data_IF_540800075012
#
_entry.id   IF_540800075012
#
_cell.length_a   1.000
_cell.length_b   1.000
_cell.length_c   1.000
_cell.angle_alpha   90.00
_cell.angle_beta   90.00
_cell.angle_gamma   90.00
#
_symmetry.space_group_name_H-M   'P 1'
#
loop_
_entity.id
_entity.type
_entity.pdbx_description
1 polymer ?
#
# COMPACT_ATOMS: atom_id res chain seq x y z
N UNK A 1 5.98 11.28 -9.59
CA UNK A 1 4.71 9.99 -9.05
C UNK A 1 4.45 9.10 -10.61
N UNK A 2 4.44 9.73 -11.81
CA UNK A 2 3.85 9.07 -12.70
C UNK A 2 4.79 7.89 -13.40
N UNK A 3 6.11 8.10 -13.47
CA UNK A 3 6.85 7.42 -13.64
C UNK A 3 7.26 5.83 -13.14
N UNK A 4 7.08 5.86 -11.65
CA UNK A 4 6.72 4.87 -10.82
C UNK A 4 5.28 3.83 -11.20
N UNK A 5 4.62 4.90 -11.10
CA UNK A 5 2.95 4.46 -11.43
C UNK A 5 2.56 3.66 -12.89
N UNK A 6 3.41 4.12 -14.05
CA UNK A 6 3.45 3.46 -15.58
C UNK A 6 4.39 1.94 -15.58
N UNK A 7 5.64 2.28 -14.43
CA UNK A 7 6.29 1.30 -14.14
C UNK A 7 5.59 -0.08 -13.31
N UNK A 8 4.51 0.13 -12.45
CA UNK A 8 3.84 -0.86 -12.02
C UNK A 8 2.95 -1.55 -12.58
N UNK A 9 1.98 -0.31 -13.61
CA UNK A 9 1.24 -0.93 -14.32
C UNK A 9 1.88 -1.42 -15.81
N UNK A 10 2.87 -1.59 -16.03
CA UNK A 10 3.46 -2.27 -16.79
C UNK A 10 4.22 -4.23 -16.38
N UNK A 11 4.36 -3.91 -15.27
CA UNK A 11 4.82 -5.13 -14.81
C UNK A 11 2.80 -5.74 -14.01
N UNK A 12 2.00 -4.86 -13.69
CA UNK A 12 0.66 -5.89 -13.47
C UNK A 12 0.08 -5.83 -14.78
N UNK A 13 -0.03 -5.25 -15.92
CA UNK A 13 -0.63 -5.67 -17.14
C UNK A 13 0.24 -7.03 -17.46
N UNK A 14 1.82 -6.96 -17.53
CA UNK A 14 2.56 -8.12 -17.72
C UNK A 14 2.57 -9.14 -17.08
N UNK A 15 1.83 -9.06 -15.99
CA UNK A 15 1.20 -10.26 -14.90
C UNK A 15 2.29 -10.53 -14.01
N UNK A 16 3.18 -9.75 -13.93
CA UNK A 16 4.33 -9.81 -13.05
C UNK A 16 3.81 -9.51 -11.28
N UNK A 17 2.92 -8.74 -11.63
CA UNK A 17 2.00 -7.96 -10.21
C UNK A 17 0.29 -8.23 -10.48
N UNK A 18 0.40 -8.60 -9.23
CA UNK A 18 -1.03 -9.37 -9.40
C UNK A 18 -2.92 -8.59 -8.85
N UNK A 19 -1.32 -7.49 -8.08
CA UNK A 19 -2.29 -6.59 -7.55
C UNK A 19 -3.27 -6.99 -6.50
N UNK A 20 -4.16 -6.24 -6.12
CA UNK A 20 -5.63 -5.87 -5.27
C UNK A 20 -6.86 -6.14 -6.61
N UNK A 21 -8.19 -7.36 -6.22
CA UNK A 21 -9.26 -7.41 -6.78
C UNK A 21 -10.15 -7.36 -5.85
N UNK A 22 -11.64 -6.16 -5.93
CA UNK A 22 -12.48 -6.20 -5.62
C UNK A 22 -13.26 -7.13 -5.73
N UNK A 23 -13.78 -7.46 -4.83
CA UNK A 23 -14.67 -8.75 -4.97
C UNK A 23 -16.13 -8.89 -5.96
N UNK A 24 -15.93 -10.20 -6.19
CA UNK A 24 -16.85 -10.43 -7.66
C UNK A 24 -18.51 -9.59 -7.72
N UNK A 25 -18.64 -8.91 -8.69
CA UNK A 25 -20.05 -8.38 -8.62
C UNK A 25 -19.87 -6.86 -9.38
N UNK A 26 -18.78 -6.71 -9.55
CA UNK A 26 -17.87 -5.16 -9.94
C UNK A 26 -17.96 -5.13 -11.71
N UNK A 27 -18.92 -5.05 -12.45
CA UNK A 27 -18.31 -4.92 -13.83
C UNK A 27 -17.50 -4.64 -14.72
N UNK A 28 -16.43 -4.09 -13.65
CA UNK A 28 -14.99 -3.70 -13.96
C UNK A 28 -14.47 -3.20 -13.07
N UNK A 29 -14.22 -4.41 -12.39
CA UNK A 29 -13.40 -4.64 -11.14
C UNK A 29 -12.12 -4.07 -11.67
N UNK A 30 -11.53 -2.78 -11.51
CA UNK A 30 -10.09 -2.27 -12.11
C UNK A 30 -9.07 -3.17 -10.61
N UNK A 31 -7.90 -4.08 -11.49
CA UNK A 31 -6.91 -4.48 -10.67
C UNK A 31 -6.23 -3.34 -9.93
N UNK A 32 -5.98 -3.18 -8.44
CA UNK A 32 -5.27 -2.07 -7.96
C UNK A 32 -4.02 -2.38 -7.79
N UNK A 33 -3.07 -1.86 -7.97
CA UNK A 33 -1.24 -2.74 -7.35
C UNK A 33 -0.87 -1.89 -6.62
N UNK A 34 -1.46 -0.31 -6.54
CA UNK A 34 -0.51 0.97 -5.73
C UNK A 34 -1.29 1.71 -5.52
N UNK A 35 -1.08 2.76 -4.45
CA UNK A 35 -1.92 3.97 -4.33
C UNK A 35 -0.24 5.11 -4.31
N UNK A 36 -0.48 5.85 -4.58
CA UNK A 36 0.70 6.49 -4.59
C UNK A 36 0.37 8.15 -3.60
N UNK A 37 0.68 9.02 -2.89
CA UNK A 37 0.71 10.02 -2.27
C UNK A 37 2.24 10.70 -1.71
N UNK A 38 2.79 11.79 -2.73
CA UNK A 38 3.84 12.53 -2.23
C UNK A 38 5.14 11.32 -1.91
N UNK A 39 5.57 11.55 -0.94
CA UNK A 39 6.50 10.27 -0.48
C UNK A 39 6.28 8.49 0.58
N UNK A 40 4.75 8.70 0.87
CA UNK A 40 4.05 7.72 0.53
C UNK A 40 3.72 6.61 -0.36
N UNK A 41 4.12 5.34 -0.01
CA UNK A 41 3.43 4.32 -0.99
C UNK A 41 2.79 3.35 -0.60
N UNK A 42 1.54 2.85 -1.53
CA UNK A 42 1.34 1.46 -0.50
C UNK A 42 1.35 1.10 -2.04
N UNK A 43 1.43 -0.50 -2.08
CA UNK A 43 1.56 -1.25 -2.94
C UNK A 43 1.24 -2.83 -2.42
N UNK A 44 -0.08 -3.63 -3.83
CA UNK A 44 -0.30 -4.90 -3.23
C UNK A 44 -0.05 -5.64 -4.42
N UNK A 45 0.25 -7.10 -3.55
CA UNK A 45 0.92 -8.31 -4.29
C UNK A 45 0.50 -9.29 -3.48
N UNK A 46 0.34 -10.25 -4.05
CA UNK A 46 0.33 -11.69 -3.13
C UNK A 46 1.74 -11.77 -2.63
N UNK A 47 1.44 -12.42 -1.60
CA UNK A 47 2.34 -13.60 -0.75
C UNK A 47 3.16 -14.75 -1.65
N UNK A 48 3.90 -14.11 -2.70
CA UNK A 48 4.51 -14.61 -3.51
C UNK A 48 6.13 -14.37 -4.16
N UNK A 49 6.99 -14.89 -3.66
CA UNK A 49 8.53 -15.00 -3.55
C UNK A 49 8.51 -13.69 -5.18
N UNK A 50 8.33 -14.52 -6.25
CA UNK A 50 8.47 -14.36 -7.38
C UNK A 50 7.78 -12.90 -7.86
N UNK A 51 6.75 -12.51 -7.29
CA UNK A 51 6.01 -11.43 -7.43
C UNK A 51 6.74 -10.02 -6.66
N UNK A 52 7.88 -10.73 -5.45
CA UNK A 52 8.25 -9.78 -4.69
C UNK A 52 9.70 -9.55 -5.23
N UNK A 53 10.23 -10.55 -6.39
CA UNK A 53 11.30 -10.48 -6.78
C UNK A 53 11.33 -9.06 -7.64
N UNK A 54 10.55 -9.16 -8.38
CA UNK A 54 9.62 -8.26 -9.69
C UNK A 54 9.37 -7.11 -9.30
N UNK A 55 8.57 -6.68 -7.89
CA UNK A 55 8.49 -5.43 -7.05
C UNK A 55 10.18 -5.18 -6.99
N UNK A 56 10.84 -5.88 -6.28
CA UNK A 56 11.98 -5.14 -5.92
C UNK A 56 12.38 -4.93 -6.87
N UNK A 57 12.55 -5.46 -8.20
CA UNK A 57 13.56 -4.81 -9.36
C UNK A 57 12.66 -3.56 -10.24
N UNK A 58 11.54 -3.67 -10.27
CA UNK A 58 10.79 -1.93 -10.20
C UNK A 58 11.01 -1.10 -9.69
N UNK A 59 11.36 -1.46 -8.05
CA UNK A 59 12.11 -0.28 -7.19
C UNK A 59 12.72 0.29 -7.08
N UNK A 60 13.86 -1.06 -7.86
CA UNK A 60 15.65 -0.46 -8.23
C UNK A 60 15.57 0.06 -9.80
N UNK A 61 14.90 0.02 -10.32
CA UNK A 61 14.82 0.84 -11.66
C UNK A 61 14.43 1.68 -11.33
N UNK A 62 13.48 1.99 -10.93
CA UNK A 62 13.18 3.38 -10.16
C UNK A 62 14.16 4.61 -9.95
N UNK A 63 14.38 3.96 -8.33
CA UNK A 63 15.69 4.81 -7.89
C UNK A 63 16.90 4.60 -8.90
N UNK A 64 17.07 4.11 -9.67
CA UNK A 64 18.03 4.48 -11.02
C UNK A 64 18.15 5.69 -11.87
N UNK A 65 16.68 5.47 -12.68
CA UNK A 65 16.12 6.38 -13.80
C UNK A 65 15.96 7.61 -13.44
N UNK A 66 14.89 7.53 -11.95
CA UNK A 66 14.76 8.83 -11.39
C UNK A 66 16.11 9.07 -10.36
N UNK A 67 17.20 8.79 -10.18
CA UNK A 67 18.06 9.41 -8.57
C UNK A 67 17.51 9.48 -7.53
N UNK A 68 15.99 8.95 -7.42
CA UNK A 68 15.67 8.89 -6.06
C UNK A 68 15.97 7.86 -4.77
N UNK A 69 15.88 7.91 -3.69
CA UNK A 69 16.54 6.57 -2.98
C UNK A 69 15.28 6.35 -1.98
N UNK A 70 14.47 5.15 -2.37
CA UNK A 70 13.63 4.46 -1.85
C UNK A 70 14.10 4.20 -0.06
N UNK A 71 13.58 4.40 0.65
CA UNK A 71 13.87 4.58 2.23
C UNK A 71 13.23 3.36 2.72
N UNK A 72 13.82 1.59 2.35
CA UNK A 72 13.37 0.96 2.60
C UNK A 72 13.29 0.25 4.74
N UNK A 73 14.53 0.73 4.95
CA UNK A 73 14.15 1.24 6.69
C UNK A 73 12.72 1.70 7.13
N UNK A 74 12.23 2.54 6.18
CA UNK A 74 10.96 2.91 6.53
C UNK A 74 9.89 1.81 5.86
N UNK A 75 9.95 1.07 5.30
CA UNK A 75 9.05 0.07 4.28
C UNK A 75 8.36 -0.86 4.83
N UNK A 76 7.40 -0.74 5.51
CA UNK A 76 6.39 -2.33 6.31
C UNK A 76 5.70 -2.80 5.23
N UNK A 77 5.80 -4.66 5.26
CA UNK A 77 5.08 -5.58 4.64
C UNK A 77 4.05 -5.81 5.99
N UNK A 78 2.72 -5.92 5.19
CA UNK A 78 1.90 -6.50 6.25
C UNK A 78 1.18 -7.71 5.51
N UNK A 79 1.11 -8.47 6.43
CA UNK A 79 0.23 -9.71 5.74
C UNK A 79 -1.39 -9.66 6.06
N UNK A 80 -1.95 -10.30 5.24
CA UNK A 80 -3.28 -10.16 5.09
C UNK A 80 -3.75 -11.33 4.93
N UNK A 81 -4.41 -11.77 5.93
CA UNK A 81 -4.48 -13.18 6.59
C UNK A 81 -3.43 -14.14 6.58
N UNK A 82 -3.71 -15.43 6.52
CA UNK A 82 -2.42 -16.32 6.94
C UNK A 82 -1.33 -16.44 5.68
N UNK A 83 0.04 -15.59 5.97
CA UNK A 83 0.97 -16.03 5.42
C UNK A 83 2.13 -16.97 6.17
N UNK A 84 2.21 -17.89 5.78
CA UNK A 84 3.35 -19.10 6.63
C UNK A 84 4.60 -18.55 6.43
N UNK A 85 5.25 -17.68 5.39
CA UNK A 85 6.51 -17.02 5.17
C UNK A 85 6.59 -15.64 4.80
N UNK A 86 6.12 -14.85 5.78
CA UNK A 86 6.15 -13.86 5.88
C UNK A 86 7.62 -13.02 5.89
N UNK A 87 8.53 -13.70 7.07
CA UNK A 87 9.56 -13.49 7.25
C UNK A 87 10.60 -13.32 6.14
N UNK A 88 10.52 -14.62 5.11
CA UNK A 88 11.18 -14.72 4.21
C UNK A 88 10.98 -13.45 3.23
N UNK A 89 9.56 -13.24 2.96
CA UNK A 89 9.06 -12.25 2.09
C UNK A 89 9.67 -11.14 2.85
N UNK A 90 9.66 -10.43 4.11
CA UNK A 90 10.21 -9.05 4.26
C UNK A 90 11.63 -9.20 4.15
N UNK A 91 12.46 -10.29 4.65
CA UNK A 91 13.94 -10.33 3.97
C UNK A 91 14.31 -10.62 2.73
N UNK A 92 13.31 -10.35 1.57
CA UNK A 92 13.59 -10.05 0.52
C UNK A 92 13.46 -8.99 -0.04
N UNK A 93 12.64 -8.05 0.48
CA UNK A 93 12.28 -6.72 0.06
C UNK A 93 12.96 -5.88 0.89
N UNK A 94 13.56 -6.33 2.19
CA UNK A 94 14.49 -5.81 3.37
C UNK A 94 13.69 -4.80 3.76
N UNK A 95 12.42 -4.81 4.22
CA UNK A 95 11.44 -3.83 4.73
C UNK A 95 10.85 -4.50 6.02
N UNK A 96 10.41 -4.03 7.04
CA UNK A 96 9.96 -4.66 8.27
C UNK A 96 8.49 -5.21 8.40
N UNK A 97 8.23 -6.49 9.11
CA UNK A 97 7.25 -6.72 9.06
C UNK A 97 6.13 -5.80 10.02
N UNK A 98 4.91 -5.38 9.30
CA UNK A 98 4.33 -4.86 10.17
C UNK A 98 2.64 -5.18 10.45
N UNK A 99 2.11 -5.12 11.33
CA UNK A 99 0.47 -5.35 11.66
C UNK A 99 -0.43 -4.97 11.54
N UNK A 100 -1.75 -5.16 11.19
CA UNK A 100 -3.04 -4.70 11.07
C UNK A 100 -3.36 -4.91 12.22
N UNK A 101 -4.85 -4.24 12.49
CA UNK A 101 -4.71 -2.72 11.99
C UNK A 101 -3.79 -1.45 12.31
N UNK A 102 -3.16 -1.00 11.50
CA UNK A 102 -2.51 0.04 11.29
C UNK A 102 -2.93 1.55 10.72
N UNK A 103 -2.31 2.84 10.64
CA UNK A 103 -2.75 3.77 9.98
C UNK A 103 -2.02 4.50 8.46
N UNK A 104 -2.66 4.67 7.57
CA UNK A 104 -1.96 5.69 6.24
C UNK A 104 -2.83 6.94 6.14
N UNK A 105 -1.97 7.61 5.95
CA UNK A 105 -2.36 9.01 5.14
C UNK A 105 -3.38 9.35 6.92
N UNK A 106 -3.43 9.14 7.46
CA UNK A 106 -4.38 9.64 9.27
C UNK A 106 -5.56 8.79 8.59
N UNK A 107 -5.93 7.81 7.73
CA UNK A 107 -6.80 7.06 7.96
C UNK A 107 -6.78 5.62 8.44
N UNK A 108 -7.11 4.92 9.08
CA UNK A 108 -6.75 3.50 9.66
C UNK A 108 -7.40 2.66 8.78
N UNK A 109 -6.68 1.68 8.76
CA UNK A 109 -6.19 -0.10 8.13
C UNK A 109 -6.28 -0.93 8.64
N UNK A 110 -6.91 -2.12 7.83
CA UNK A 110 -6.90 -3.47 8.32
C UNK A 110 -8.06 -3.76 9.35
N UNK A 111 -8.89 -2.52 10.01
CA UNK A 111 -9.96 -3.35 10.77
C UNK A 111 -10.81 -3.44 10.16
N UNK A 112 -12.07 -3.97 10.55
CA UNK A 112 -13.10 -4.35 10.07
C UNK A 112 -14.22 -2.35 9.95
N UNK A 113 -14.84 -2.73 8.46
CA UNK A 113 -15.60 -1.42 8.22
C UNK A 113 -16.84 -1.48 8.80
N UNK A 114 -17.04 -2.29 9.98
CA UNK A 114 -18.61 -2.18 10.36
C UNK A 114 -17.76 -1.90 12.11
N UNK A 115 -17.11 -1.37 12.56
CA UNK A 115 -16.03 -1.12 13.71
C UNK A 115 -16.58 0.27 13.42
N UNK A 116 -17.48 0.75 13.97
CA UNK A 116 -17.22 2.46 14.00
C UNK A 116 -16.54 2.78 14.80
N UNK A 117 -16.41 2.20 15.97
CA UNK A 117 -15.30 3.09 17.00
C UNK A 117 -14.03 3.01 15.96
N UNK A 118 -13.67 2.56 15.42
CA UNK A 118 -12.33 2.15 14.60
C UNK A 118 -11.95 4.14 13.73
N UNK A 119 -13.56 4.29 13.44
CA UNK A 119 -13.82 5.96 13.11
C UNK A 119 -13.76 6.82 13.46
N UNK A 120 -13.77 6.73 14.52
CA UNK A 120 -13.74 7.56 15.72
C UNK A 120 -12.25 8.59 15.87
N UNK A 121 -11.45 8.05 15.82
CA UNK A 121 -9.79 9.40 15.07
C UNK A 121 -10.67 10.48 13.98
N UNK A 122 -10.78 10.10 12.92
CA UNK A 122 -11.23 10.29 11.23
C UNK A 122 -12.41 11.33 11.88
N UNK A 123 -13.57 10.82 12.53
CA UNK A 123 -14.20 11.69 13.33
C UNK A 123 -14.16 13.10 13.63
N UNK A 124 -13.33 12.91 14.51
CA UNK A 124 -12.33 13.89 15.87
C UNK A 124 -11.72 14.57 14.81
N UNK A 125 -11.00 14.45 14.05
CA UNK A 125 -9.78 15.07 13.01
C UNK A 125 -10.95 16.41 12.52
N UNK A 126 -11.91 15.52 11.67
CA UNK A 126 -12.92 16.35 10.43
C UNK A 126 -13.90 17.61 11.29
N UNK A 127 -13.99 17.12 12.54
CA UNK A 127 -14.37 18.20 13.35
C UNK A 127 -14.12 19.23 13.90
N UNK A 128 -12.33 18.55 14.35
CA UNK A 128 -11.85 19.67 14.49
C UNK A 128 -11.22 20.78 13.76
N UNK A 129 -11.72 20.08 12.39
CA UNK A 129 -11.39 21.00 11.26
C UNK A 129 -12.27 22.12 10.75
N UNK A 130 -13.43 21.23 11.48
CA UNK A 130 -14.66 22.18 11.16
C UNK A 130 -15.45 23.57 12.43
N UNK A 131 -14.52 23.13 13.55
CA UNK A 131 -14.70 23.91 14.35
C UNK A 131 -14.18 25.52 14.31
N UNK A 132 -12.43 24.64 14.04
CA UNK A 132 -12.03 26.30 13.27
C UNK A 132 -12.54 26.99 12.39
N UNK A 133 -13.62 26.52 11.23
CA UNK A 133 -14.31 27.26 10.20
C UNK A 133 -15.68 28.25 10.87
N UNK A 134 -16.11 27.18 11.80
CA UNK A 134 -17.22 27.85 12.69
C UNK A 134 -16.85 29.62 13.48
N UNK A 135 -15.44 29.74 13.93
CA UNK A 135 -15.15 30.44 14.80
C UNK A 135 -14.66 32.41 13.59
N UNK A 136 -14.55 31.69 12.21
CA UNK A 136 -14.34 32.97 11.47
C UNK A 136 -16.12 33.55 10.95
#
# INVERSE_FOLDING_TARGET
MDALSKMMDRAAGGGFLRGFSAPIGVPSARRVSHFLFVDDTLIFCDADMDQLTYLKQVLQWFQIVSGLKINLGKCEIFPVGEVANIDALSYALRCKVGSLPTTYLGLPLGASHKDITFWNPVIEMVEKRLAGWQKR
#
